data_IF_952898643213
#
_entry.id   IF_952898643213
#
_cell.length_a   1.000
_cell.length_b   1.000
_cell.length_c   1.000
_cell.angle_alpha   90.00
_cell.angle_beta   90.00
_cell.angle_gamma   90.00
#
_symmetry.space_group_name_H-M   'P 1'
#
loop_
_entity.id
_entity.type
_entity.pdbx_description
1 polymer ?
#
# COMPACT_ATOMS: atom_id res chain seq x y z
N UNK A 1 -3.27 -22.99 45.40
CA UNK A 1 -4.02 -22.30 44.57
C UNK A 1 -3.10 -21.06 43.17
N UNK A 2 -2.03 -21.38 43.43
CA UNK A 2 -1.09 -20.93 42.30
C UNK A 2 -0.65 -21.79 40.98
N UNK A 3 -0.98 -22.89 41.68
CA UNK A 3 -0.55 -23.81 40.61
C UNK A 3 -1.35 -23.48 38.87
N UNK A 4 -2.72 -23.50 39.47
CA UNK A 4 -3.82 -23.24 37.82
C UNK A 4 -3.33 -21.97 37.36
N UNK A 5 -2.81 -20.81 37.75
CA UNK A 5 -2.61 -19.18 37.06
C UNK A 5 -1.03 -19.93 35.98
N UNK A 6 -0.43 -20.38 36.60
CA UNK A 6 0.50 -20.54 36.14
C UNK A 6 0.99 -21.51 34.89
N UNK A 7 -0.36 -22.47 35.07
CA UNK A 7 -0.46 -23.50 33.87
C UNK A 7 -1.42 -22.62 32.43
N UNK A 8 -2.35 -21.69 33.04
CA UNK A 8 -2.84 -20.90 31.85
C UNK A 8 -2.13 -19.66 30.94
N UNK A 9 -1.19 -19.27 32.36
CA UNK A 9 -0.47 -18.28 31.50
C UNK A 9 0.62 -18.91 30.22
N UNK A 10 1.00 -19.96 31.30
CA UNK A 10 2.17 -20.78 29.88
C UNK A 10 0.97 -21.28 28.86
N UNK A 11 0.15 -22.29 29.18
CA UNK A 11 -1.00 -21.90 27.72
C UNK A 11 -1.13 -21.10 26.69
N UNK A 12 -1.30 -19.80 27.23
CA UNK A 12 -1.55 -18.19 26.62
C UNK A 12 -0.76 -18.22 26.03
N UNK A 13 0.63 -18.09 26.56
CA UNK A 13 2.21 -17.81 25.93
C UNK A 13 2.45 -18.94 24.63
N UNK A 14 2.48 -20.03 25.16
CA UNK A 14 1.76 -21.24 23.97
C UNK A 14 1.86 -20.94 22.63
N UNK A 15 0.41 -20.75 22.97
CA UNK A 15 -0.93 -20.20 21.91
C UNK A 15 -0.55 -18.55 20.77
N UNK A 16 0.02 -17.67 21.68
CA UNK A 16 0.63 -16.07 21.11
C UNK A 16 1.79 -16.70 20.29
N UNK A 17 2.44 -17.70 20.66
CA UNK A 17 3.91 -17.72 20.09
C UNK A 17 3.63 -18.75 18.42
N UNK A 18 2.61 -19.32 19.00
CA UNK A 18 2.32 -20.32 17.68
C UNK A 18 1.38 -19.55 16.69
N UNK A 19 0.90 -18.22 17.39
CA UNK A 19 0.14 -17.74 16.00
C UNK A 19 0.80 -16.69 15.90
N UNK A 20 2.23 -16.32 16.46
CA UNK A 20 2.99 -15.19 15.60
C UNK A 20 4.02 -15.95 14.44
N UNK A 21 4.22 -17.43 14.86
CA UNK A 21 5.06 -18.33 13.91
C UNK A 21 4.12 -18.34 12.42
N UNK A 22 2.64 -18.73 12.98
CA UNK A 22 1.84 -19.13 11.84
C UNK A 22 1.31 -17.46 10.87
N UNK A 23 1.60 -16.21 11.71
CA UNK A 23 2.10 -15.00 10.99
C UNK A 23 3.07 -14.77 10.28
N UNK A 24 4.62 -14.82 10.81
CA UNK A 24 5.38 -15.35 10.34
C UNK A 24 5.51 -15.92 8.82
N UNK A 25 5.06 -16.99 8.94
CA UNK A 25 5.28 -18.19 7.59
C UNK A 25 4.18 -17.54 6.87
N UNK A 26 3.41 -16.82 7.20
CA UNK A 26 2.52 -16.45 5.87
C UNK A 26 2.48 -15.50 5.37
N UNK A 27 3.23 -14.47 6.33
CA UNK A 27 4.04 -13.60 5.40
C UNK A 27 5.44 -13.67 4.84
N UNK A 28 6.45 -14.61 5.03
CA UNK A 28 6.98 -15.47 4.35
C UNK A 28 6.88 -15.65 2.74
N UNK A 29 5.62 -16.44 3.55
CA UNK A 29 5.34 -16.82 1.83
C UNK A 29 4.63 -15.62 0.64
N UNK A 30 3.97 -14.97 1.39
CA UNK A 30 3.47 -13.84 0.68
C UNK A 30 4.63 -12.51 0.22
N UNK A 31 5.54 -12.03 0.87
CA UNK A 31 6.42 -11.12 0.84
C UNK A 31 7.51 -12.14 0.10
N UNK A 32 7.87 -13.33 0.58
CA UNK A 32 9.58 -13.25 0.09
C UNK A 32 9.28 -14.21 -1.12
N UNK A 33 8.42 -15.44 -0.61
CA UNK A 33 8.10 -16.60 -1.98
C UNK A 33 7.55 -16.13 -3.02
N UNK A 34 6.78 -14.83 -2.87
CA UNK A 34 5.75 -13.87 -4.12
C UNK A 34 4.44 -14.94 -4.30
N UNK A 35 4.04 -15.56 -3.22
CA UNK A 35 3.30 -16.16 -3.53
C UNK A 35 1.73 -16.07 -3.48
N UNK A 36 -0.08 -16.19 -3.96
CA UNK A 36 -0.92 -15.07 -3.71
C UNK A 36 -1.33 -15.87 -2.49
N UNK A 37 -2.41 -15.15 -2.04
CA UNK A 37 -3.21 -15.77 -0.74
C UNK A 37 -4.05 -16.73 -0.97
N UNK A 38 -4.36 -17.04 -1.90
CA UNK A 38 -4.84 -18.24 -2.81
C UNK A 38 -4.01 -19.73 -2.61
N UNK A 39 -2.40 -19.43 -3.21
CA UNK A 39 -1.51 -20.65 -2.86
C UNK A 39 -1.56 -20.73 -1.29
N UNK A 40 -1.38 -20.17 -0.73
CA UNK A 40 -0.24 -19.92 1.03
C UNK A 40 -1.63 -20.54 1.55
N UNK A 41 -2.87 -20.42 0.97
CA UNK A 41 -4.07 -20.77 1.66
C UNK A 41 -4.46 -22.37 1.54
N UNK A 42 -4.03 -22.58 -0.11
CA UNK A 42 -3.66 -24.03 -0.48
C UNK A 42 -2.56 -25.27 0.22
N UNK A 43 -1.52 -24.01 0.48
CA UNK A 43 -0.28 -24.55 0.84
C UNK A 43 -0.31 -24.92 2.40
N UNK A 44 -0.81 -23.99 3.03
CA UNK A 44 -1.05 -24.46 4.85
C UNK A 44 -2.57 -24.99 5.17
N UNK A 45 -3.50 -25.45 4.60
CA UNK A 45 -4.63 -25.70 4.61
C UNK A 45 -5.24 -24.81 5.73
N UNK A 46 -5.66 -23.68 4.57
CA UNK A 46 -6.30 -22.48 5.61
C UNK A 46 -7.22 -21.86 4.63
N UNK A 47 -7.94 -21.49 5.03
CA UNK A 47 -8.99 -20.29 3.77
C UNK A 47 -8.01 -19.05 3.45
N UNK A 48 -7.96 -18.57 2.19
CA UNK A 48 -7.99 -17.30 1.92
C UNK A 48 -8.37 -16.32 3.00
N UNK A 49 -9.10 -16.18 3.10
CA UNK A 49 -9.95 -14.83 4.23
C UNK A 49 -8.86 -15.52 5.42
N UNK A 50 -8.37 -16.07 6.50
CA UNK A 50 -7.64 -16.27 7.36
C UNK A 50 -6.24 -15.41 7.05
N UNK A 51 -5.93 -16.25 5.34
CA UNK A 51 -4.78 -15.69 5.33
C UNK A 51 -4.22 -14.12 5.11
N UNK A 52 -5.38 -13.80 4.56
CA UNK A 52 -5.39 -12.10 4.42
C UNK A 52 -5.55 -11.32 6.20
N UNK A 53 -6.30 -11.83 6.81
CA UNK A 53 -6.17 -11.79 8.29
C UNK A 53 -5.26 -11.80 8.63
N UNK A 54 -4.34 -12.93 8.91
CA UNK A 54 -3.10 -13.06 9.61
C UNK A 54 -2.22 -12.03 9.19
N UNK A 55 -2.03 -11.83 7.33
CA UNK A 55 -1.51 -10.76 6.71
C UNK A 55 -1.59 -9.43 7.48
N UNK A 56 -2.84 -9.12 7.60
CA UNK A 56 -3.74 -7.90 8.50
C UNK A 56 -2.72 -7.28 10.26
N UNK A 57 -3.32 -8.84 10.35
CA UNK A 57 -2.74 -8.97 12.29
C UNK A 57 -1.13 -8.55 12.02
N UNK A 58 -0.60 -9.23 11.49
CA UNK A 58 0.96 -9.01 11.09
C UNK A 58 1.38 -7.92 11.24
N UNK A 59 0.99 -6.54 10.24
CA UNK A 59 0.96 -6.22 9.95
C UNK A 59 0.71 -4.54 11.21
N UNK A 60 -0.49 -4.98 11.98
CA UNK A 60 -1.01 -4.43 13.23
C UNK A 60 0.51 -4.70 14.23
N UNK A 61 0.54 -5.79 14.35
CA UNK A 61 1.29 -6.59 15.52
C UNK A 61 2.82 -5.95 15.20
N UNK A 62 3.45 -5.74 14.19
CA UNK A 62 4.66 -5.07 13.54
C UNK A 62 5.57 -5.92 13.13
N UNK A 63 5.10 -7.30 13.62
CA UNK A 63 5.65 -8.49 12.92
C UNK A 63 6.14 -8.29 11.20
N UNK A 64 5.02 -7.80 10.70
CA UNK A 64 5.41 -7.63 9.72
C UNK A 64 5.64 -6.34 9.13
N UNK A 65 7.20 -5.57 8.79
CA UNK A 65 7.05 -4.15 8.26
C UNK A 65 7.60 -3.72 7.05
N UNK A 66 6.72 -3.19 5.72
CA UNK A 66 7.06 -3.32 4.95
C UNK A 66 7.55 -1.40 4.41
N UNK A 67 8.76 -1.64 3.87
CA UNK A 67 9.41 -0.21 3.80
C UNK A 67 9.36 -0.43 1.94
N UNK A 68 8.71 0.81 1.67
CA UNK A 68 9.19 1.07 0.23
C UNK A 68 10.63 2.37 0.37
N UNK A 69 11.44 1.76 -0.21
CA UNK A 69 12.47 2.93 -0.73
C UNK A 69 12.85 3.16 -2.05
N UNK A 70 12.09 4.62 -1.98
CA UNK A 70 11.51 4.58 -3.56
C UNK A 70 11.43 6.60 -2.92
N UNK A 71 12.49 7.27 -4.36
CA UNK A 71 12.11 8.69 -4.13
C UNK A 71 10.67 9.17 -4.36
N UNK A 72 9.79 8.50 -4.33
CA UNK A 72 8.36 8.42 -4.65
C UNK A 72 7.82 8.43 -3.34
N UNK A 73 8.11 7.76 -2.35
CA UNK A 73 7.35 7.23 -0.62
C UNK A 73 7.13 8.57 -0.21
N UNK A 74 7.81 9.95 -0.42
CA UNK A 74 7.35 11.11 0.47
C UNK A 74 5.97 12.27 -0.31
N UNK A 75 6.34 11.67 -1.89
CA UNK A 75 5.36 12.11 -2.62
C UNK A 75 3.96 11.25 -2.32
N UNK A 76 4.12 10.27 -2.27
CA UNK A 76 2.52 9.40 -1.86
C UNK A 76 1.89 9.65 -0.67
N UNK A 77 2.96 9.77 0.46
CA UNK A 77 2.39 9.97 1.32
C UNK A 77 1.83 11.40 1.59
N UNK A 78 2.36 12.18 1.23
CA UNK A 78 1.36 13.86 0.80
C UNK A 78 0.28 13.58 -0.11
N UNK A 79 0.33 12.82 -1.16
CA UNK A 79 -0.92 12.02 -1.86
C UNK A 79 -2.21 11.89 -1.02
N UNK A 80 -1.92 11.52 -0.18
CA UNK A 80 -2.92 10.87 1.06
C UNK A 80 -3.35 11.83 1.92
N UNK A 81 -1.91 12.83 2.32
CA UNK A 81 -2.62 13.51 3.38
C UNK A 81 -3.18 14.48 2.45
N UNK A 82 -3.25 15.11 1.49
CA UNK A 82 -4.00 16.15 0.68
C UNK A 82 -5.23 15.55 0.60
N UNK A 83 -5.15 14.22 0.10
CA UNK A 83 -6.93 13.56 -0.24
C UNK A 83 -7.56 13.33 1.17
N UNK A 84 -7.15 13.34 2.31
CA UNK A 84 -7.76 13.27 3.56
C UNK A 84 -8.31 14.67 4.34
N UNK A 85 -7.18 15.78 3.85
CA UNK A 85 -7.58 16.75 4.61
C UNK A 85 -8.21 17.50 3.70
N UNK A 86 -8.25 17.83 2.47
CA UNK A 86 -9.07 18.62 1.75
C UNK A 86 -10.05 17.89 0.77
N UNK A 87 -10.50 16.67 1.57
CA UNK A 87 -11.29 15.99 0.51
C UNK A 87 -11.28 15.89 -1.31
N UNK A 88 -9.94 15.43 -1.47
CA UNK A 88 -9.69 15.65 -3.09
C UNK A 88 -9.81 14.31 -3.68
N UNK A 89 -10.60 13.70 -4.66
CA UNK A 89 -10.34 12.41 -4.97
C UNK A 89 -9.53 12.19 -5.66
N UNK A 90 -8.76 13.06 -6.48
CA UNK A 90 -7.30 12.51 -7.14
C UNK A 90 -6.36 13.55 -6.48
N UNK A 91 -5.23 13.09 -6.25
CA UNK A 91 -4.13 13.99 -6.01
C UNK A 91 -3.04 13.84 -6.82
N UNK A 92 -1.76 14.36 -7.08
CA UNK A 92 -0.91 13.64 -7.68
C UNK A 92 0.45 14.55 -7.15
N UNK A 93 1.24 13.78 -6.52
CA UNK A 93 2.49 14.93 -6.04
C UNK A 93 3.73 14.42 -6.72
N UNK A 94 4.52 15.31 -7.50
CA UNK A 94 5.58 15.13 -8.21
C UNK A 94 7.40 15.11 -7.62
N UNK A 95 7.98 14.21 -7.30
CA UNK A 95 9.16 14.82 -6.79
C UNK A 95 9.95 15.74 -7.58
N UNK A 96 10.26 17.09 -6.66
CA UNK A 96 11.27 18.08 -7.07
C UNK A 96 12.85 17.77 -7.87
N UNK A 97 12.59 17.23 -8.98
CA UNK A 97 13.96 17.11 -9.58
C UNK A 97 14.68 18.07 -10.61
N UNK A 98 15.20 18.35 -10.89
CA UNK A 98 15.86 19.45 -11.75
C UNK A 98 15.73 18.75 -13.33
N UNK A 99 15.71 17.92 -13.71
CA UNK A 99 15.30 17.26 -15.25
C UNK A 99 14.49 16.16 -14.87
N UNK A 100 13.68 16.05 -15.84
CA UNK A 100 13.45 17.13 -16.92
C UNK A 100 12.39 18.25 -16.19
N UNK A 101 13.03 19.38 -16.24
CA UNK A 101 12.01 20.54 -16.24
C UNK A 101 10.87 20.13 -15.45
N UNK A 102 10.08 21.24 -14.45
CA UNK A 102 8.97 21.05 -13.58
C UNK A 102 8.12 21.12 -14.20
N UNK A 103 7.85 22.34 -15.14
CA UNK A 103 6.27 22.10 -16.04
C UNK A 103 6.04 21.37 -16.99
N UNK A 104 7.26 20.63 -17.30
CA UNK A 104 7.12 19.08 -18.49
C UNK A 104 6.90 18.25 -17.14
N UNK A 105 7.24 17.76 -16.28
CA UNK A 105 7.63 16.94 -15.52
C UNK A 105 5.81 16.94 -14.78
N UNK A 106 5.12 17.91 -14.48
CA UNK A 106 3.64 18.45 -13.94
C UNK A 106 2.90 18.15 -14.96
N UNK A 107 2.81 18.36 -16.20
CA UNK A 107 2.03 18.24 -17.76
C UNK A 107 2.58 16.88 -18.01
N UNK A 108 3.35 15.81 -17.67
CA UNK A 108 3.02 14.64 -18.16
C UNK A 108 2.42 13.76 -16.64
N UNK A 109 2.38 14.01 -15.72
CA UNK A 109 1.48 13.51 -14.57
C UNK A 109 0.40 14.46 -15.11
N UNK A 110 0.05 15.51 -15.31
CA UNK A 110 -1.51 15.99 -15.48
C UNK A 110 -2.28 15.15 -16.47
N UNK A 111 -1.42 14.67 -17.50
CA UNK A 111 -1.72 14.02 -19.02
C UNK A 111 -1.58 12.28 -18.18
N UNK A 112 -1.60 11.78 -17.52
CA UNK A 112 -1.52 10.33 -16.95
C UNK A 112 -2.57 10.44 -16.10
N UNK A 113 -3.09 11.64 -15.33
CA UNK A 113 -4.32 11.72 -14.36
C UNK A 113 -5.19 11.81 -15.26
N UNK A 114 -5.49 12.85 -16.25
CA UNK A 114 -6.53 12.99 -17.25
C UNK A 114 -6.73 11.69 -17.88
N UNK A 115 -6.18 10.94 -18.24
CA UNK A 115 -6.17 10.00 -19.06
C UNK A 115 -7.08 8.37 -18.16
N UNK A 116 -6.46 9.05 -17.23
CA UNK A 116 -7.65 8.01 -16.16
C UNK A 116 -8.81 8.12 -15.87
N UNK A 117 -9.46 9.37 -16.05
CA UNK A 117 -10.49 10.05 -15.90
C UNK A 117 -11.77 10.23 -16.90
N UNK A 118 -10.96 10.92 -18.10
CA UNK A 118 -11.95 11.03 -19.58
C UNK A 118 -12.29 9.91 -19.74
N UNK A 119 -13.55 10.19 -20.36
CA UNK A 119 -14.20 9.31 -21.17
C UNK A 119 -14.38 9.67 -22.24
N UNK A 120 -14.54 8.53 -23.74
CA UNK A 120 -15.10 8.89 -24.96
C UNK A 120 -16.21 9.77 -24.78
N UNK A 121 -16.09 11.51 -25.68
CA UNK A 121 -17.27 12.12 -26.04
C UNK A 121 -17.59 12.88 -24.81
N UNK A 122 -15.98 13.01 -24.04
CA UNK A 122 -16.42 14.41 -23.22
C UNK A 122 -15.54 15.30 -23.75
N UNK A 123 -15.63 16.82 -23.50
CA UNK A 123 -15.08 17.87 -23.81
C UNK A 123 -14.45 18.35 -22.73
N UNK A 124 -12.74 18.54 -22.74
CA UNK A 124 -11.86 19.20 -22.13
C UNK A 124 -11.28 20.32 -22.76
N UNK A 125 -11.83 21.48 -22.14
CA UNK A 125 -11.36 22.31 -21.99
C UNK A 125 -10.01 22.85 -21.43
N UNK A 126 -9.22 23.47 -21.74
CA UNK A 126 -7.62 23.71 -21.60
C UNK A 126 -6.77 24.89 -22.03
N UNK A 127 -6.88 25.65 -21.23
CA UNK A 127 -5.75 26.84 -20.84
C UNK A 127 -4.63 27.23 -21.15
N UNK A 128 -3.89 28.12 -21.54
CA UNK A 128 -2.48 28.84 -21.90
C UNK A 128 -2.16 28.19 -20.90
N UNK A 129 -0.47 28.15 -21.23
CA UNK A 129 0.42 27.85 -19.92
C UNK A 129 1.33 26.66 -20.77
N UNK A 130 2.97 27.07 -20.07
CA UNK A 130 3.70 25.67 -20.03
C UNK A 130 3.49 24.93 -19.57
N UNK A 131 3.55 24.41 -18.80
CA UNK A 131 2.80 23.41 -17.70
C UNK A 131 1.85 22.52 -18.54
N UNK A 132 0.96 23.50 -18.64
CA UNK A 132 -0.68 23.01 -19.73
C UNK A 132 -0.21 22.77 -21.38
N UNK A 133 0.53 23.41 -21.69
CA UNK A 133 1.36 23.04 -23.33
C UNK A 133 1.69 21.36 -22.76
N UNK A 134 2.65 20.99 -21.55
CA UNK A 134 3.50 19.93 -21.55
C UNK A 134 2.56 19.18 -21.84
N UNK A 135 1.33 18.97 -20.71
CA UNK A 135 0.34 18.04 -20.60
C UNK A 135 -0.63 17.58 -22.08
N UNK A 136 -0.41 18.37 -23.60
CA UNK A 136 -1.26 18.06 -24.39
C UNK A 136 0.12 17.24 -25.13
N UNK A 137 1.40 17.47 -25.14
CA UNK A 137 2.45 16.56 -25.97
C UNK A 137 2.45 14.76 -25.50
#
# INVERSE_FOLDING_TARGET
MSDKRTAEEGRFAGLALAEEELVARVAWCYYHDGLTQNDIGERLGLPRLKISRLLEKGRQSGVIRVQINSRYEGCLALETELQQRFGLKLVRVMPALNTPPMNVRLGIGAAQSLMGVLEPGQLLAVGFGETTMSSLQ
#
